data_IF_563319757955
#
_entry.id   IF_563319757955
#
_cell.length_a   1.000
_cell.length_b   1.000
_cell.length_c   1.000
_cell.angle_alpha   90.00
_cell.angle_beta   90.00
_cell.angle_gamma   90.00
#
_symmetry.space_group_name_H-M   'P 1'
#
loop_
_entity.id
_entity.type
_entity.pdbx_description
1 polymer ?
#
# COMPACT_ATOMS: atom_id res chain seq x y z
N UNK A 1 -10.27 -5.81 -34.86
CA UNK A 1 -11.73 -6.57 -34.62
C UNK A 1 -11.48 -8.04 -35.14
N UNK A 2 -11.55 -9.09 -34.20
CA UNK A 2 -11.77 -10.61 -34.38
C UNK A 2 -13.50 -10.55 -34.50
N UNK A 3 -13.33 -10.92 -36.14
CA UNK A 3 -15.01 -10.86 -36.61
C UNK A 3 -15.43 -12.62 -35.93
N UNK A 4 -16.53 -11.88 -35.21
CA UNK A 4 -17.20 -13.16 -34.52
C UNK A 4 -18.16 -14.32 -35.25
N UNK A 5 -17.53 -15.47 -35.40
CA UNK A 5 -18.55 -16.45 -36.53
C UNK A 5 -20.27 -16.56 -36.19
N UNK A 6 -20.83 -16.43 -37.29
CA UNK A 6 -22.10 -15.91 -37.14
C UNK A 6 -23.11 -16.88 -36.70
N UNK A 7 -22.49 -18.04 -36.94
CA UNK A 7 -23.20 -19.61 -35.76
C UNK A 7 -22.89 -19.94 -34.67
N UNK A 8 -21.86 -19.09 -33.93
CA UNK A 8 -21.00 -18.84 -32.76
C UNK A 8 -22.19 -18.49 -31.92
N UNK A 9 -22.04 -19.09 -30.30
CA UNK A 9 -22.89 -18.27 -29.10
C UNK A 9 -22.72 -17.11 -29.50
N UNK A 10 -24.03 -16.48 -29.20
CA UNK A 10 -23.61 -14.75 -29.31
C UNK A 10 -22.93 -14.28 -27.45
N UNK A 11 -21.90 -13.54 -27.78
CA UNK A 11 -21.07 -13.12 -26.99
C UNK A 11 -21.74 -11.58 -25.90
N UNK A 12 -23.24 -12.23 -26.04
CA UNK A 12 -24.10 -10.88 -25.24
C UNK A 12 -24.74 -12.20 -24.50
N UNK A 13 -24.51 -13.45 -24.13
CA UNK A 13 -25.01 -14.20 -22.83
C UNK A 13 -26.34 -15.08 -23.45
N UNK A 14 -27.16 -14.73 -24.81
CA UNK A 14 -28.89 -14.93 -24.83
C UNK A 14 -28.79 -16.24 -24.80
N UNK A 15 -27.86 -17.61 -25.20
CA UNK A 15 -27.67 -18.68 -25.42
C UNK A 15 -27.75 -18.53 -27.20
N UNK A 16 -28.14 -18.07 -27.74
CA UNK A 16 -28.68 -17.94 -29.30
C UNK A 16 -27.61 -17.81 -30.27
N UNK A 17 -27.16 -18.03 -31.02
CA UNK A 17 -26.44 -18.07 -32.50
C UNK A 17 -26.14 -16.22 -32.62
N UNK A 18 -25.14 -15.92 -32.74
CA UNK A 18 -24.49 -14.99 -33.26
C UNK A 18 -25.47 -14.15 -34.57
N UNK A 19 -26.13 -14.60 -35.29
CA UNK A 19 -26.89 -14.86 -36.73
C UNK A 19 -28.26 -14.31 -36.05
N UNK A 20 -28.66 -14.71 -35.14
CA UNK A 20 -30.23 -15.06 -34.87
C UNK A 20 -30.19 -14.01 -33.56
N UNK A 21 -29.52 -13.23 -33.39
CA UNK A 21 -29.12 -12.21 -32.17
C UNK A 21 -28.34 -11.21 -32.80
N UNK A 22 -27.78 -10.38 -32.45
CA UNK A 22 -26.70 -9.35 -32.61
C UNK A 22 -26.46 -9.09 -34.35
N UNK A 23 -26.22 -10.46 -34.52
CA UNK A 23 -26.11 -10.51 -36.39
C UNK A 23 -27.34 -10.21 -36.85
N UNK A 24 -28.69 -10.20 -36.37
CA UNK A 24 -29.70 -10.27 -36.85
C UNK A 24 -30.44 -8.28 -36.93
N UNK A 25 -29.36 -7.70 -35.82
CA UNK A 25 -30.39 -6.32 -35.61
C UNK A 25 -29.57 -5.37 -36.18
N UNK A 26 -28.27 -5.82 -37.02
CA UNK A 26 -27.35 -4.80 -37.83
C UNK A 26 -26.70 -3.22 -37.34
N UNK A 27 -27.12 -3.32 -35.89
CA UNK A 27 -26.49 -2.72 -35.13
C UNK A 27 -25.12 -2.77 -34.27
N UNK A 28 -24.39 -2.18 -34.46
CA UNK A 28 -23.61 -2.22 -33.07
C UNK A 28 -24.03 -2.09 -32.25
N UNK A 29 -24.27 -2.81 -30.69
CA UNK A 29 -24.94 -2.26 -29.54
C UNK A 29 -24.15 -0.87 -29.62
N UNK A 30 -24.67 0.09 -29.70
CA UNK A 30 -24.48 1.55 -29.32
C UNK A 30 -24.67 1.78 -27.69
N UNK A 31 -24.28 1.74 -26.14
CA UNK A 31 -24.82 2.07 -25.30
C UNK A 31 -25.23 3.37 -25.32
N UNK A 32 -26.25 3.41 -25.08
CA UNK A 32 -27.12 5.11 -25.42
C UNK A 32 -26.28 5.95 -23.52
N UNK A 33 -25.86 7.29 -24.21
CA UNK A 33 -25.44 8.40 -23.06
C UNK A 33 -25.89 7.95 -21.41
N UNK A 34 -27.55 8.07 -21.16
CA UNK A 34 -28.25 7.59 -20.34
C UNK A 34 -27.21 6.35 -19.54
N UNK A 35 -27.44 5.26 -20.37
CA UNK A 35 -27.15 3.78 -20.12
C UNK A 35 -25.70 4.27 -19.61
N UNK A 36 -25.07 4.60 -20.36
CA UNK A 36 -23.72 4.84 -20.13
C UNK A 36 -23.66 5.79 -18.39
N UNK A 37 -24.17 7.02 -18.23
CA UNK A 37 -23.96 7.40 -17.47
C UNK A 37 -24.37 7.18 -15.93
N UNK A 38 -25.58 6.02 -16.20
CA UNK A 38 -26.03 5.34 -15.45
C UNK A 38 -25.53 3.83 -14.49
N UNK A 39 -24.23 3.34 -15.44
CA UNK A 39 -23.37 2.56 -15.47
C UNK A 39 -21.99 3.04 -14.82
N UNK A 40 -21.98 4.47 -15.11
CA UNK A 40 -20.78 5.30 -14.10
C UNK A 40 -21.27 5.24 -12.73
N UNK A 41 -22.28 5.87 -12.48
CA UNK A 41 -22.84 6.40 -11.52
C UNK A 41 -23.00 5.12 -10.46
N UNK A 42 -23.27 3.73 -11.06
CA UNK A 42 -23.46 2.26 -9.89
C UNK A 42 -22.18 1.92 -10.04
N UNK A 43 -20.99 2.21 -10.90
CA UNK A 43 -19.72 1.57 -10.41
C UNK A 43 -18.95 2.50 -9.30
N UNK A 44 -18.84 4.01 -9.39
CA UNK A 44 -18.56 4.67 -8.26
C UNK A 44 -19.51 4.21 -7.05
N UNK A 45 -20.58 4.12 -6.98
CA UNK A 45 -21.63 3.73 -5.85
C UNK A 45 -21.25 2.76 -5.27
N UNK A 46 -20.50 1.99 -5.74
CA UNK A 46 -20.26 0.33 -5.37
C UNK A 46 -18.36 0.95 -4.92
N UNK A 47 -17.83 1.83 -5.56
CA UNK A 47 -16.38 1.39 -5.12
C UNK A 47 -16.43 2.53 -4.05
N UNK A 48 -17.25 3.63 -4.06
CA UNK A 48 -17.29 4.50 -2.78
C UNK A 48 -17.87 3.39 -1.43
N UNK A 49 -18.86 2.22 -1.69
CA UNK A 49 -19.44 1.58 -0.63
C UNK A 49 -18.16 0.30 -0.78
N UNK A 50 -16.78 -0.02 -1.07
CA UNK A 50 -15.93 -1.12 -0.77
C UNK A 50 -15.97 -2.34 -1.40
N UNK A 51 -17.50 -2.24 -2.43
CA UNK A 51 -17.63 -2.98 -3.43
C UNK A 51 -17.00 -3.53 -4.77
N UNK A 52 -15.75 -3.77 -4.29
CA UNK A 52 -14.61 -3.17 -5.15
C UNK A 52 -14.61 -4.61 -6.48
N UNK A 53 -15.07 -5.76 -6.37
CA UNK A 53 -15.62 -6.67 -7.32
C UNK A 53 -16.62 -5.81 -7.95
N UNK A 54 -17.73 -5.64 -7.37
CA UNK A 54 -19.05 -5.15 -8.52
C UNK A 54 -18.56 -3.97 -8.86
N UNK A 55 -17.78 -2.82 -9.07
CA UNK A 55 -17.41 -1.68 -9.60
C UNK A 55 -16.22 -2.15 -10.48
N UNK A 56 -15.95 -3.07 -10.26
CA UNK A 56 -14.75 -3.85 -11.20
C UNK A 56 -15.33 -3.93 -12.64
N UNK A 57 -16.55 -4.70 -11.80
CA UNK A 57 -17.46 -5.84 -13.32
C UNK A 57 -17.74 -4.98 -14.21
N UNK A 58 -18.51 -3.65 -13.44
CA UNK A 58 -19.25 -2.58 -14.02
C UNK A 58 -18.59 -1.80 -14.81
N UNK A 59 -17.07 -1.40 -14.55
CA UNK A 59 -16.39 -1.08 -15.08
C UNK A 59 -15.99 -1.97 -16.75
N UNK A 60 -15.73 -3.17 -16.32
CA UNK A 60 -15.29 -4.31 -17.77
C UNK A 60 -16.27 -3.93 -18.63
N UNK A 61 -17.71 -4.18 -18.12
CA UNK A 61 -18.58 -4.32 -18.43
C UNK A 61 -18.70 -3.10 -19.92
N UNK A 62 -18.42 -1.57 -19.11
CA UNK A 62 -18.47 -0.56 -19.83
C UNK A 62 -17.33 -0.56 -20.86
N UNK A 63 -16.07 -0.89 -20.75
CA UNK A 63 -14.99 -0.87 -21.39
C UNK A 63 -15.39 -2.39 -22.48
N UNK A 64 -15.61 -3.14 -22.37
CA UNK A 64 -16.52 -4.56 -23.65
C UNK A 64 -17.04 -3.92 -24.47
N UNK A 65 -17.78 -2.64 -24.19
CA UNK A 65 -18.71 -2.06 -25.73
C UNK A 65 -17.84 -0.51 -25.57
N UNK A 66 -17.30 0.12 -25.31
CA UNK A 66 -16.22 1.71 -25.10
C UNK A 66 -15.15 1.03 -24.54
N UNK A 67 -14.08 0.13 -25.19
CA UNK A 67 -12.86 0.63 -24.98
C UNK A 67 -12.00 1.62 -24.79
N UNK A 68 -12.17 2.81 -25.01
CA UNK A 68 -11.27 3.90 -24.69
C UNK A 68 -12.32 4.98 -23.42
N UNK A 69 -13.25 4.33 -22.88
CA UNK A 69 -14.24 5.05 -22.32
C UNK A 69 -12.97 5.58 -20.60
N UNK A 70 -12.93 6.81 -20.78
CA UNK A 70 -11.84 7.48 -19.45
C UNK A 70 -12.16 7.33 -18.22
N UNK A 71 -13.22 7.56 -18.36
CA UNK A 71 -13.95 7.64 -16.72
C UNK A 71 -13.80 5.80 -15.71
N UNK A 72 -14.56 5.10 -17.06
CA UNK A 72 -14.21 3.72 -16.26
C UNK A 72 -12.74 3.35 -16.00
N UNK A 73 -12.31 3.58 -17.02
CA UNK A 73 -10.77 3.23 -16.82
C UNK A 73 -10.02 3.89 -15.65
N UNK A 74 -10.38 4.87 -15.56
CA UNK A 74 -9.77 6.04 -14.54
C UNK A 74 -10.35 4.96 -12.78
N UNK A 75 -11.65 4.67 -12.87
CA UNK A 75 -12.37 3.57 -11.88
C UNK A 75 -11.67 2.83 -11.72
N UNK A 76 -10.79 2.20 -12.86
CA UNK A 76 -10.52 0.59 -12.85
C UNK A 76 -9.19 1.03 -11.98
N UNK A 77 -8.48 2.24 -12.37
CA UNK A 77 -7.01 2.54 -11.52
C UNK A 77 -7.04 2.39 -10.49
N UNK A 78 -8.62 3.57 -9.76
CA UNK A 78 -8.54 3.84 -8.37
C UNK A 78 -9.03 2.03 -7.52
N UNK A 79 -9.38 1.28 -8.43
CA UNK A 79 -9.97 -0.28 -8.05
C UNK A 79 -8.46 -0.80 -7.73
N UNK A 80 -7.54 -0.92 -8.81
CA UNK A 80 -6.40 -1.33 -8.84
C UNK A 80 -5.22 -1.15 -7.41
N UNK A 81 -5.81 0.63 -7.15
CA UNK A 81 -4.89 0.76 -6.26
C UNK A 81 -5.23 0.85 -4.75
N UNK A 82 -6.70 0.57 -4.91
CA UNK A 82 -7.23 0.18 -3.20
C UNK A 82 -7.29 -1.20 -3.21
N UNK A 83 -6.69 -2.01 -4.36
CA UNK A 83 -6.30 -3.67 -4.26
C UNK A 83 -5.42 -4.01 -4.13
N UNK A 84 -4.57 -3.15 -4.00
CA UNK A 84 -2.84 -2.93 -4.32
C UNK A 84 -2.06 -3.74 -5.17
N UNK A 85 -2.81 -3.27 -6.50
CA UNK A 85 -2.37 -3.75 -7.54
C UNK A 85 -1.33 -2.57 -8.28
N UNK A 86 -0.53 -2.62 -8.08
CA UNK A 86 0.21 -1.02 -8.35
C UNK A 86 0.49 -1.17 -9.73
N UNK A 87 1.54 -1.73 -10.31
CA UNK A 87 1.20 -1.82 -11.78
C UNK A 87 0.66 -1.90 -12.16
N UNK A 88 -0.51 -2.27 -12.70
CA UNK A 88 -1.95 -2.26 -13.31
C UNK A 88 -2.31 -0.70 -13.06
N UNK A 89 -2.60 -0.22 -12.11
CA UNK A 89 -2.41 1.11 -11.39
C UNK A 89 -1.86 2.00 -12.69
N UNK A 90 -0.43 2.02 -12.05
CA UNK A 90 0.44 2.70 -12.97
C UNK A 90 -0.19 2.52 -14.66
N UNK A 91 -0.69 1.53 -15.19
CA UNK A 91 -0.43 1.29 -16.51
C UNK A 91 -2.35 2.06 -17.09
N UNK A 92 -2.75 1.55 -16.48
CA UNK A 92 -4.16 2.32 -16.56
C UNK A 92 -4.70 3.80 -16.15
N UNK A 93 -3.79 4.66 -15.25
CA UNK A 93 -3.87 5.81 -14.98
C UNK A 93 -2.68 6.60 -15.70
N UNK A 94 -1.72 5.90 -15.89
CA UNK A 94 -0.89 6.39 -17.10
C UNK A 94 -1.85 6.63 -18.46
N UNK A 95 -2.33 5.54 -19.08
CA UNK A 95 -3.36 5.74 -20.09
C UNK A 95 -4.84 6.51 -19.72
N UNK A 96 -5.02 6.86 -18.75
CA UNK A 96 -6.13 7.90 -18.52
C UNK A 96 -5.34 9.47 -18.60
N UNK A 97 -4.46 9.52 -18.30
CA UNK A 97 -3.43 11.00 -18.07
C UNK A 97 -2.86 11.20 -19.78
N UNK A 98 -2.51 10.10 -20.18
CA UNK A 98 -1.96 10.50 -21.82
C UNK A 98 -3.53 11.38 -22.78
N UNK A 99 -4.80 10.45 -21.81
CA UNK A 99 -5.88 11.15 -22.71
C UNK A 99 -6.41 12.19 -22.46
N UNK A 100 -6.52 12.69 -21.01
CA UNK A 100 -6.87 13.95 -20.67
C UNK A 100 -5.59 14.38 -19.52
N UNK A 101 -5.26 15.17 -20.18
CA UNK A 101 -3.74 15.40 -18.94
C UNK A 101 -3.91 16.64 -18.10
N UNK A 102 -5.55 17.67 -17.99
CA UNK A 102 -5.87 18.68 -17.91
C UNK A 102 -6.90 18.48 -16.59
N UNK A 103 -6.88 17.02 -16.18
CA UNK A 103 -7.59 16.98 -15.15
C UNK A 103 -6.99 16.60 -13.67
N UNK A 104 -6.88 17.50 -12.74
CA UNK A 104 -5.74 17.42 -11.60
C UNK A 104 -6.20 16.17 -10.82
N UNK A 105 -7.62 15.27 -10.24
CA UNK A 105 -7.64 14.32 -10.11
C UNK A 105 -6.39 13.06 -10.69
N UNK A 106 -7.00 12.80 -11.95
CA UNK A 106 -6.42 11.86 -12.67
C UNK A 106 -4.94 12.21 -12.47
N UNK A 107 -4.04 12.86 -12.28
CA UNK A 107 -2.57 13.42 -12.66
C UNK A 107 -2.21 12.94 -10.49
N UNK A 108 -3.13 13.06 -9.78
CA UNK A 108 -2.91 13.21 -8.40
C UNK A 108 -2.79 11.27 -8.36
N UNK A 109 -3.96 10.90 -8.74
CA UNK A 109 -4.12 9.65 -8.46
C UNK A 109 -2.70 8.52 -8.93
N UNK A 110 -2.39 9.51 -10.77
CA UNK A 110 -1.32 8.64 -11.36
C UNK A 110 0.32 8.69 -10.10
N UNK A 111 0.34 10.32 -9.81
CA UNK A 111 1.04 10.74 -8.46
C UNK A 111 1.10 9.70 -7.25
N UNK A 112 0.00 8.72 -7.17
CA UNK A 112 -0.09 7.94 -5.95
C UNK A 112 0.00 6.55 -6.50
N UNK A 113 0.06 6.78 -7.50
CA UNK A 113 0.40 4.99 -8.07
C UNK A 113 2.16 4.79 -8.18
N UNK A 114 2.85 6.06 -8.55
CA UNK A 114 4.13 6.51 -8.60
C UNK A 114 4.54 6.02 -7.00
N UNK A 115 3.89 6.82 -6.20
CA UNK A 115 4.26 6.75 -5.05
C UNK A 115 4.59 5.59 -4.54
N UNK A 116 3.25 4.82 -4.50
CA UNK A 116 3.57 3.19 -3.80
C UNK A 116 4.34 2.29 -4.77
N UNK A 117 4.95 2.82 -6.14
CA UNK A 117 5.29 1.88 -6.81
C UNK A 117 7.26 1.87 -6.76
N UNK A 118 7.11 3.09 -5.23
CA UNK A 118 8.58 3.72 -4.85
C UNK A 118 9.16 4.51 -5.75
N UNK A 119 8.43 5.21 -6.78
CA UNK A 119 9.02 5.91 -8.14
C UNK A 119 9.10 7.45 -7.47
N UNK A 120 9.04 8.01 -6.60
CA UNK A 120 8.98 9.18 -5.73
C UNK A 120 9.34 10.92 -6.00
N UNK A 121 10.51 10.36 -7.33
CA UNK A 121 10.43 11.71 -8.21
C UNK A 121 9.51 12.05 -9.14
N UNK A 122 8.83 11.01 -9.86
CA UNK A 122 7.31 11.04 -10.48
C UNK A 122 6.19 11.19 -9.65
N UNK A 123 6.32 10.93 -8.61
CA UNK A 123 5.43 11.06 -7.64
C UNK A 123 4.96 12.47 -7.26
N UNK A 124 6.35 13.58 -7.03
CA UNK A 124 6.19 14.73 -6.58
C UNK A 124 6.30 15.57 -7.85
N UNK A 125 6.39 15.17 -8.38
CA UNK A 125 6.04 15.76 -10.02
C UNK A 125 4.76 15.75 -10.37
N UNK A 126 3.92 14.84 -10.53
CA UNK A 126 2.92 14.78 -10.18
C UNK A 126 1.82 15.40 -9.35
N UNK A 127 1.92 15.77 -8.41
CA UNK A 127 1.49 16.06 -7.33
C UNK A 127 1.20 17.77 -7.60
N UNK A 128 2.76 18.22 -7.87
CA UNK A 128 2.81 19.25 -7.81
C UNK A 128 2.27 19.86 -8.92
N UNK A 129 2.11 19.09 -10.23
CA UNK A 129 1.10 19.28 -10.93
C UNK A 129 -0.33 19.55 -10.86
N UNK A 130 -0.77 18.18 -10.33
CA UNK A 130 -2.16 18.56 -9.68
C UNK A 130 -2.49 19.60 -8.98
N UNK A 131 -2.23 19.80 -7.90
CA UNK A 131 -1.58 21.34 -7.49
C UNK A 131 -1.92 22.95 -8.54
N UNK A 132 -0.85 22.65 -9.19
CA UNK A 132 -1.06 23.87 -10.20
C UNK A 132 -2.31 23.65 -10.91
N UNK A 133 -3.03 22.38 -11.78
CA UNK A 133 -4.21 22.38 -12.19
C UNK A 133 -5.33 22.97 -11.41
N UNK A 134 -5.28 22.80 -9.95
CA UNK A 134 -6.30 22.54 -8.59
C UNK A 134 -5.55 22.84 -7.69
N UNK A 135 -5.48 23.83 -7.43
CA UNK A 135 -5.26 24.38 -6.09
C UNK A 135 -5.75 24.12 -4.77
N UNK A 136 -7.36 23.39 -4.99
CA UNK A 136 -7.89 23.01 -3.77
C UNK A 136 -7.92 21.42 -3.47
N UNK A 137 -7.06 20.60 -4.46
CA UNK A 137 -6.78 18.90 -4.35
C UNK A 137 -6.44 18.90 -3.42
N UNK A 138 -7.11 18.36 -2.03
CA UNK A 138 -6.70 17.90 -0.88
C UNK A 138 -5.70 16.58 -1.22
N UNK A 139 -6.51 15.71 -1.83
CA UNK A 139 -5.55 15.12 -1.76
C UNK A 139 -3.87 14.88 -2.57
N UNK A 140 -3.68 15.76 -3.49
CA UNK A 140 -2.74 16.14 -4.18
C UNK A 140 -1.48 16.52 -2.73
N UNK A 141 -1.99 17.50 -1.89
CA UNK A 141 -1.63 18.26 -1.02
C UNK A 141 -1.15 17.79 0.20
N UNK A 142 -1.74 16.50 0.91
CA UNK A 142 -1.86 15.40 1.60
C UNK A 142 -0.82 14.24 0.98
N UNK A 143 -0.76 13.80 -0.03
CA UNK A 143 0.31 13.09 -0.56
C UNK A 143 1.44 13.27 -1.04
N UNK A 144 1.66 14.65 -1.76
CA UNK A 144 2.81 15.80 -1.68
C UNK A 144 3.30 15.97 -0.44
N UNK A 145 2.75 15.86 1.40
CA UNK A 145 3.24 15.84 2.07
C UNK A 145 4.30 15.04 2.45
N UNK A 146 3.62 13.59 2.21
CA UNK A 146 4.10 12.29 2.67
C UNK A 146 5.18 12.38 1.48
N UNK A 147 5.16 12.14 0.34
CA UNK A 147 6.44 12.45 -0.59
C UNK A 147 7.79 12.96 -0.40
N UNK A 148 7.16 14.30 0.67
CA UNK A 148 8.45 15.52 0.60
C UNK A 148 9.05 14.87 2.62
N UNK A 149 8.41 14.14 3.01
CA UNK A 149 8.97 13.68 4.12
C UNK A 149 10.16 13.09 4.12
N UNK A 150 11.54 12.79 4.77
CA UNK A 150 12.99 12.56 4.50
C UNK A 150 13.87 13.18 3.35
N UNK A 151 13.26 14.06 2.94
CA UNK A 151 14.00 15.06 1.84
C UNK A 151 14.44 16.59 2.76
N UNK A 152 15.49 17.23 2.49
CA UNK A 152 16.02 18.05 3.25
C UNK A 152 15.17 19.64 4.00
N UNK A 153 13.79 19.75 3.18
CA UNK A 153 12.96 21.07 3.94
C UNK A 153 11.78 20.08 3.66
N UNK A 154 11.56 19.62 5.30
CA UNK A 154 10.58 19.03 5.97
C UNK A 154 9.27 20.39 6.42
N UNK A 155 9.87 21.28 6.06
CA UNK A 155 8.66 22.71 6.02
C UNK A 155 8.13 22.82 5.02
N UNK A 156 8.44 22.38 4.01
CA UNK A 156 7.19 22.31 2.77
C UNK A 156 6.19 21.35 2.88
N UNK A 157 6.56 20.20 3.11
CA UNK A 157 6.09 18.96 4.21
C UNK A 157 4.77 19.07 4.87
N UNK A 158 4.61 20.24 5.93
CA UNK A 158 4.33 20.69 6.94
C UNK A 158 3.27 21.89 6.21
N UNK A 159 3.34 22.93 5.68
CA UNK A 159 2.51 23.44 4.96
C UNK A 159 1.68 22.76 3.55
N UNK A 160 1.80 21.89 2.74
CA UNK A 160 1.07 20.93 2.44
C UNK A 160 0.00 20.12 3.39
N UNK A 161 0.30 20.17 4.60
CA UNK A 161 -0.73 19.44 5.84
C UNK A 161 -1.55 20.42 6.21
N UNK A 162 -1.05 22.05 6.30
CA UNK A 162 -1.56 23.21 6.61
C UNK A 162 -2.52 23.39 5.66
N UNK A 163 -2.12 23.35 4.44
CA UNK A 163 -2.92 23.50 2.70
C UNK A 163 -4.26 22.45 3.13
N UNK A 164 -3.95 21.00 3.12
CA UNK A 164 -5.21 20.21 3.79
C UNK A 164 -5.95 20.40 4.93
N UNK A 165 -5.36 21.10 5.92
CA UNK A 165 -6.75 21.60 7.07
C UNK A 165 -7.40 22.90 7.19
N UNK A 166 -6.44 24.06 6.41
CA UNK A 166 -7.32 25.06 6.13
C UNK A 166 -8.63 24.73 4.79
N UNK A 167 -8.11 23.70 3.91
CA UNK A 167 -9.33 22.92 2.98
C UNK A 167 -10.47 22.04 3.30
N UNK A 168 -9.99 21.45 4.24
CA UNK A 168 -10.84 20.65 5.04
C UNK A 168 -10.59 20.85 6.31
N UNK A 169 -11.13 21.58 7.04
CA UNK A 169 -11.85 22.26 8.44
C UNK A 169 -11.65 20.88 8.96
N UNK A 170 -10.90 20.30 10.53
CA UNK A 170 -11.29 18.87 11.03
C UNK A 170 -10.41 17.57 10.56
N UNK A 171 -9.74 17.44 9.50
CA UNK A 171 -9.57 16.61 8.98
C UNK A 171 -8.47 16.11 9.95
N UNK A 172 -8.88 15.13 10.72
CA UNK A 172 -8.32 14.69 11.87
C UNK A 172 -6.49 13.89 11.46
N UNK A 173 -6.72 13.27 10.42
CA UNK A 173 -5.46 12.77 10.45
C UNK A 173 -4.04 13.83 9.55
N UNK A 174 -4.53 14.66 8.87
CA UNK A 174 -3.81 15.73 8.69
C UNK A 174 -3.34 16.63 9.96
N UNK A 175 -4.07 16.99 10.58
CA UNK A 175 -4.05 17.38 12.20
C UNK A 175 -2.78 16.59 12.92
N UNK A 176 -3.12 15.47 13.04
CA UNK A 176 -2.29 14.06 13.75
C UNK A 176 -1.00 14.43 13.10
N UNK A 177 -0.92 14.44 11.70
CA UNK A 177 0.60 14.55 11.15
C UNK A 177 0.93 15.92 11.12
N UNK A 178 0.49 16.96 11.47
CA UNK A 178 1.12 17.96 11.78
C UNK A 178 1.64 18.23 13.57
N UNK A 179 0.77 18.04 13.93
CA UNK A 179 1.39 17.50 15.51
C UNK A 179 2.49 16.80 15.95
N UNK A 180 2.18 15.81 15.22
CA UNK A 180 3.37 14.65 15.03
C UNK A 180 4.94 15.51 14.41
N UNK A 181 4.83 15.63 13.22
CA UNK A 181 5.70 16.35 12.33
C UNK A 181 6.31 17.60 13.09
N UNK A 182 5.58 18.52 13.75
CA UNK A 182 6.24 19.34 14.65
C UNK A 182 6.68 18.81 15.69
N UNK A 183 6.32 17.81 16.46
CA UNK A 183 7.31 17.59 17.78
C UNK A 183 8.56 16.35 17.22
N UNK A 184 8.58 15.83 16.19
CA UNK A 184 9.83 15.20 15.77
C UNK A 184 10.85 16.43 15.51
N UNK A 185 10.45 18.20 15.15
CA UNK A 185 10.80 19.06 14.53
C UNK A 185 11.37 19.80 16.34
N UNK A 186 11.45 19.61 17.15
CA UNK A 186 11.33 19.73 18.75
C UNK A 186 10.30 20.99 19.19
N UNK A 187 9.57 21.61 17.75
CA UNK A 187 8.63 22.46 18.14
C UNK A 187 7.39 22.30 19.11
N UNK A 188 7.44 21.93 20.09
CA UNK A 188 6.33 21.62 21.12
C UNK A 188 5.28 22.16 21.52
N UNK A 189 5.35 23.33 21.44
CA UNK A 189 4.70 24.28 21.75
C UNK A 189 3.30 24.07 20.24
N UNK A 190 3.82 24.46 18.88
CA UNK A 190 2.90 24.18 17.92
C UNK A 190 2.16 22.57 17.89
N UNK A 191 3.14 21.65 18.00
CA UNK A 191 2.55 20.42 18.17
C UNK A 191 1.48 20.02 19.17
N UNK A 192 1.51 20.72 20.29
CA UNK A 192 0.58 20.88 21.27
C UNK A 192 -0.32 21.36 20.82
N UNK A 193 -0.70 22.55 20.24
CA UNK A 193 -1.58 23.07 19.51
C UNK A 193 -2.59 22.64 18.26
N UNK A 194 -2.15 21.77 17.83
CA UNK A 194 -2.37 20.02 16.70
C UNK A 194 -3.18 19.31 17.89
N UNK A 195 -2.62 18.60 18.70
CA UNK A 195 -2.92 17.60 19.19
C UNK A 195 -4.11 18.03 20.55
N UNK A 196 -4.60 18.92 20.60
CA UNK A 196 -5.55 19.36 21.61
C UNK A 196 -6.50 19.62 20.73
N UNK A 197 -6.71 19.86 19.50
CA UNK A 197 -7.96 19.82 18.54
C UNK A 197 -8.59 18.37 18.34
N UNK A 198 -7.60 17.14 18.88
CA UNK A 198 -7.83 15.99 18.81
C UNK A 198 -8.52 15.37 20.06
N UNK A 199 -8.98 16.05 21.04
CA UNK A 199 -9.30 15.60 22.04
C UNK A 199 -10.52 14.48 22.27
N UNK A 200 -11.43 14.65 21.15
CA UNK A 200 -12.99 14.14 20.57
C UNK A 200 -12.53 13.66 19.41
N UNK A 201 -11.05 13.17 19.18
CA UNK A 201 -11.18 12.30 17.72
C UNK A 201 -11.30 11.02 17.73
N UNK A 202 -11.47 10.41 16.45
CA UNK A 202 -11.91 9.13 16.26
C UNK A 202 -10.95 7.75 16.85
N UNK A 203 -11.28 6.67 16.72
CA UNK A 203 -10.86 5.42 17.42
C UNK A 203 -9.50 5.30 16.95
N UNK A 204 -9.63 5.69 15.62
CA UNK A 204 -8.07 5.05 15.22
C UNK A 204 -7.39 6.65 15.09
N UNK A 205 -7.62 7.50 15.51
CA UNK A 205 -6.56 8.66 15.94
C UNK A 205 -5.98 8.67 17.50
N UNK A 206 -6.62 8.25 17.96
CA UNK A 206 -6.48 7.84 19.32
C UNK A 206 -5.56 6.79 19.53
N UNK A 207 -5.43 5.54 18.59
CA UNK A 207 -4.80 4.87 18.45
C UNK A 207 -2.93 5.63 18.16
N UNK A 208 -3.13 6.68 17.45
CA UNK A 208 -2.63 6.94 16.51
C UNK A 208 -1.48 7.65 18.24
N UNK A 209 -2.12 8.55 18.55
CA UNK A 209 -1.30 9.41 19.61
C UNK A 209 -0.84 8.41 20.68
N UNK A 210 -1.46 7.19 21.16
CA UNK A 210 -0.74 5.91 21.70
C UNK A 210 0.38 5.78 21.33
N UNK A 211 0.18 5.14 19.98
CA UNK A 211 1.61 4.83 19.35
C UNK A 211 2.54 5.63 19.51
N UNK A 212 2.85 7.08 19.07
CA UNK A 212 2.84 7.90 18.88
C UNK A 212 3.63 8.37 20.50
N UNK A 213 2.90 8.68 21.47
CA UNK A 213 3.68 8.90 22.93
C UNK A 213 4.21 7.28 23.21
N UNK A 214 4.25 6.31 22.79
CA UNK A 214 4.77 5.09 23.08
C UNK A 214 6.05 5.17 21.96
N UNK A 215 6.84 5.79 20.85
CA UNK A 215 7.65 6.15 20.13
C UNK A 215 8.37 7.02 20.64
N UNK A 216 7.96 8.29 20.96
CA UNK A 216 8.73 9.03 22.01
C UNK A 216 9.00 8.87 23.25
N UNK A 217 8.47 8.06 24.17
CA UNK A 217 9.50 7.47 25.59
C UNK A 217 10.32 6.61 25.32
N UNK A 218 9.97 5.16 23.90
CA UNK A 218 10.96 4.32 24.35
C UNK A 218 12.03 4.10 23.03
N UNK A 219 11.75 5.02 21.75
CA UNK A 219 12.75 5.14 20.55
C UNK A 219 13.53 6.41 21.28
N UNK A 220 14.71 6.41 21.82
CA UNK A 220 15.58 7.36 22.35
C UNK A 220 17.11 7.17 21.90
N UNK A 221 17.72 7.86 20.80
CA UNK A 221 16.98 9.19 20.12
C UNK A 221 15.93 8.88 19.21
N UNK A 222 15.06 10.01 19.43
CA UNK A 222 13.86 9.38 18.35
C UNK A 222 14.57 9.60 16.74
N UNK A 223 14.08 8.03 16.03
CA UNK A 223 14.22 7.93 14.66
C UNK A 223 13.65 8.99 13.57
N UNK A 224 14.69 9.07 12.74
CA UNK A 224 13.72 9.58 11.85
C UNK A 224 12.36 8.85 11.28
N UNK A 225 11.70 10.45 10.39
CA UNK A 225 10.53 9.42 9.88
C UNK A 225 10.27 9.32 8.29
N UNK A 226 9.29 8.78 8.00
CA UNK A 226 9.92 8.31 6.15
C UNK A 226 8.33 8.34 6.21
N UNK A 227 8.09 8.68 4.58
CA UNK A 227 7.35 9.06 3.33
C UNK A 227 6.47 8.03 2.94
N UNK A 228 8.07 6.79 2.63
CA UNK A 228 7.46 6.25 1.54
C UNK A 228 8.31 5.20 1.93
N UNK A 229 7.44 3.56 1.17
CA UNK A 229 8.12 2.35 1.66
C UNK A 229 9.98 1.92 1.27
N UNK A 230 9.89 3.09 0.09
CA UNK A 230 11.37 2.95 -0.33
C UNK A 230 12.31 3.57 0.03
N UNK A 231 12.14 4.87 1.04
CA UNK A 231 12.69 5.57 1.36
C UNK A 231 13.06 4.35 3.24
N UNK A 232 12.00 3.79 3.59
CA UNK A 232 12.21 3.23 4.97
C UNK A 232 13.61 2.34 4.79
N UNK A 233 12.85 1.60 3.44
CA UNK A 233 14.56 0.30 2.76
C UNK A 233 15.43 1.06 2.54
N UNK A 234 15.47 1.89 1.83
CA UNK A 234 16.85 3.01 2.01
C UNK A 234 17.76 2.71 2.95
N UNK A 235 16.57 3.31 4.43
CA UNK A 235 17.53 3.61 5.64
C UNK A 235 17.68 2.33 6.26
N UNK A 236 16.99 1.04 5.81
CA UNK A 236 17.52 -0.46 6.72
C UNK A 236 18.25 -0.84 5.77
N UNK A 237 18.25 -0.85 4.46
CA UNK A 237 19.58 -1.55 3.75
C UNK A 237 20.86 -0.88 4.17
N UNK A 238 20.68 0.84 4.33
CA UNK A 238 21.85 1.11 4.81
C UNK A 238 22.15 0.66 6.18
N UNK A 239 21.46 0.56 7.13
CA UNK A 239 21.63 0.01 8.29
C UNK A 239 22.34 -1.52 8.28
N UNK A 240 21.42 -2.32 7.34
CA UNK A 240 21.51 -4.08 7.59
C UNK A 240 23.35 -4.29 6.84
N UNK A 241 24.46 -4.26 7.75
CA UNK A 241 25.63 -4.11 7.40
C UNK A 241 26.06 -5.57 6.91
N UNK A 242 25.27 -6.61 8.50
CA UNK A 242 25.58 -8.33 7.84
C UNK A 242 25.07 -9.10 6.70
N UNK A 243 25.98 -9.61 6.21
CA UNK A 243 25.69 -10.31 4.90
C UNK A 243 24.90 -11.55 5.06
N UNK A 244 23.89 -11.84 5.03
CA UNK A 244 23.01 -12.75 4.95
C UNK A 244 21.73 -12.48 4.30
N UNK A 245 20.61 -13.44 4.70
CA UNK A 245 19.59 -13.43 3.81
C UNK A 245 18.65 -11.92 4.31
N UNK A 246 17.80 -11.44 2.77
CA UNK A 246 16.75 -11.22 2.64
C UNK A 246 15.68 -11.62 2.34
N UNK A 247 14.68 -11.37 3.16
CA UNK A 247 13.55 -11.91 3.29
C UNK A 247 12.45 -11.07 3.51
N UNK A 248 11.32 -11.22 2.83
CA UNK A 248 9.73 -10.91 2.54
C UNK A 248 8.96 -11.85 3.16
N UNK A 249 7.79 -11.46 4.20
CA UNK A 249 6.93 -12.39 4.17
C UNK A 249 5.10 -11.45 4.14
N UNK A 250 4.14 -11.78 3.16
CA UNK A 250 3.34 -11.30 2.75
C UNK A 250 2.94 -10.41 1.22
N UNK A 251 4.16 -11.19 0.45
CA UNK A 251 4.33 -10.61 -0.87
C UNK A 251 3.27 -10.08 -1.84
N UNK A 252 2.34 -10.80 -1.67
CA UNK A 252 0.67 -10.87 -2.50
C UNK A 252 0.84 -10.53 -4.13
N UNK A 253 0.73 -9.13 -4.08
CA UNK A 253 1.17 -8.28 -5.27
C UNK A 253 2.40 -7.97 -6.17
N UNK A 254 3.12 -8.22 -4.60
CA UNK A 254 4.76 -8.33 -5.32
C UNK A 254 5.32 -6.88 -4.94
N UNK A 255 4.61 -5.19 -4.46
CA UNK A 255 4.73 -4.35 -4.50
C UNK A 255 5.82 -3.86 -3.45
N UNK A 256 5.82 -4.17 -2.32
CA UNK A 256 7.28 -3.97 -1.30
C UNK A 256 8.27 -5.04 -2.38
N UNK A 257 8.50 -6.22 -2.49
CA UNK A 257 9.85 -7.08 -3.09
C UNK A 257 10.23 -6.56 -4.30
N UNK A 258 9.62 -6.32 -4.91
CA UNK A 258 9.74 -5.51 -6.22
C UNK A 258 11.32 -4.05 -5.85
N UNK A 259 10.24 -3.32 -5.14
CA UNK A 259 11.19 -2.38 -4.42
C UNK A 259 12.40 -2.70 -3.26
N UNK A 260 12.39 -3.59 -2.59
CA UNK A 260 13.55 -4.41 -1.60
C UNK A 260 14.52 -4.82 -2.46
N UNK A 261 14.08 -5.66 -3.85
CA UNK A 261 14.62 -6.28 -4.63
C UNK A 261 15.68 -5.62 -5.28
N UNK A 262 15.62 -4.37 -5.91
CA UNK A 262 16.52 -3.27 -6.27
C UNK A 262 17.15 -2.79 -5.13
N UNK A 263 17.18 -2.61 -4.31
CA UNK A 263 17.76 -1.77 -3.14
C UNK A 263 18.79 -3.13 -2.67
N UNK A 264 18.61 -4.16 -2.52
CA UNK A 264 18.95 -5.25 -1.51
C UNK A 264 20.53 -6.09 -2.69
N UNK A 265 20.66 -5.88 -4.44
CA UNK A 265 21.30 -6.15 -4.86
C UNK A 265 22.02 -7.30 -5.15
N UNK A 266 21.27 -8.72 -3.92
CA UNK A 266 21.31 -9.80 -4.16
C UNK A 266 19.62 -10.35 -4.30
N UNK A 267 19.94 -11.70 -4.09
CA UNK A 267 18.97 -12.89 -3.71
C UNK A 267 17.79 -12.24 -2.23
N UNK A 268 16.61 -12.17 -3.00
CA UNK A 268 15.59 -11.38 -2.00
C UNK A 268 14.41 -13.04 -2.15
N UNK A 269 14.02 -13.43 -1.27
CA UNK A 269 13.40 -14.76 -0.66
C UNK A 269 11.89 -14.23 -0.16
N UNK A 270 10.96 -14.14 -0.88
CA UNK A 270 9.58 -13.86 -0.45
C UNK A 270 8.90 -15.16 -0.33
N UNK A 271 8.26 -15.16 1.22
CA UNK A 271 7.02 -15.81 1.23
C UNK A 271 5.43 -15.51 1.04
N UNK A 272 4.61 -16.33 0.95
CA UNK A 272 3.16 -16.12 0.57
C UNK A 272 2.46 -17.37 0.41
N UNK A 273 1.32 -17.31 1.00
CA UNK A 273 0.43 -18.50 0.42
C UNK A 273 -0.14 -18.27 -0.90
N UNK A 274 -0.78 -16.92 -1.22
CA UNK A 274 -1.28 -16.48 -2.42
C UNK A 274 -2.77 -16.59 -1.90
N UNK A 275 -2.95 -17.30 -0.78
CA UNK A 275 -4.67 -17.70 -0.69
C UNK A 275 -5.23 -16.18 0.08
N UNK A 276 -4.51 -15.58 0.65
CA UNK A 276 -5.27 -14.83 1.72
C UNK A 276 -4.91 -14.98 3.24
N UNK A 277 -5.26 -14.41 4.35
CA UNK A 277 -5.05 -14.62 5.71
C UNK A 277 -5.74 -15.77 6.51
N UNK A 278 -4.88 -16.47 7.31
CA UNK A 278 -5.31 -18.33 7.27
C UNK A 278 -6.59 -17.88 8.75
N UNK A 279 -6.89 -16.98 8.98
CA UNK A 279 -7.73 -16.39 10.42
C UNK A 279 -8.04 -15.47 9.99
N UNK A 280 -9.85 -14.97 10.71
CA UNK A 280 -10.46 -13.61 10.46
C UNK A 280 -9.99 -12.59 11.63
N UNK A 281 -9.72 -11.48 11.16
CA UNK A 281 -9.15 -10.42 11.38
C UNK A 281 -9.48 -9.04 12.01
N UNK A 282 -10.05 -8.65 12.62
CA UNK A 282 -10.63 -7.57 13.17
C UNK A 282 -12.31 -7.65 12.07
N UNK A 283 -12.14 -6.75 11.10
CA UNK A 283 -13.26 -6.49 10.62
C UNK A 283 -12.82 -7.33 8.97
N UNK A 284 -11.70 -7.82 8.84
CA UNK A 284 -11.23 -8.86 8.13
C UNK A 284 -11.71 -9.89 7.92
N UNK A 285 -12.16 -10.59 6.72
CA UNK A 285 -12.55 -12.23 7.17
C UNK A 285 -11.71 -12.97 6.24
N UNK A 286 -11.10 -14.31 6.93
CA UNK A 286 -10.49 -15.08 6.75
C UNK A 286 -10.71 -15.12 5.36
N UNK A 287 -8.80 -15.43 4.29
CA UNK A 287 -9.03 -15.08 3.04
C UNK A 287 -9.20 -13.97 2.38
N UNK A 288 -9.34 -12.77 3.16
CA UNK A 288 -8.95 -11.64 2.73
C UNK A 288 -7.50 -11.62 2.10
N UNK A 289 -7.55 -10.12 1.43
CA UNK A 289 -6.15 -10.35 0.52
C UNK A 289 -5.59 -11.49 -0.44
N UNK A 290 -6.33 -12.57 -0.33
CA UNK A 290 -5.84 -13.83 -1.55
C UNK A 290 -6.01 -12.80 -2.89
N UNK A 291 -4.75 -13.37 -4.00
CA UNK A 291 -4.74 -13.21 -5.02
C UNK A 291 -5.45 -14.42 -5.85
N UNK A 292 -6.09 -15.40 -5.05
CA UNK A 292 -6.84 -16.87 -5.62
C UNK A 292 -5.32 -17.27 -6.49
N UNK A 293 -4.37 -17.76 -5.35
CA UNK A 293 -3.31 -18.26 -5.86
C UNK A 293 -2.39 -17.59 -7.02
N UNK A 294 -2.88 -16.44 -7.64
CA UNK A 294 -1.97 -15.91 -8.48
C UNK A 294 -0.55 -15.24 -7.57
N UNK A 295 0.44 -16.27 -8.58
CA UNK A 295 1.80 -15.77 -8.06
C UNK A 295 2.19 -14.45 -8.90
N UNK A 296 2.77 -13.31 -8.31
CA UNK A 296 3.04 -11.74 -9.04
C UNK A 296 4.39 -12.35 -9.86
N UNK A 297 4.72 -11.51 -11.07
CA UNK A 297 6.04 -11.57 -12.25
C UNK A 297 6.69 -10.33 -11.17
N UNK A 298 8.18 -11.32 -10.91
CA UNK A 298 8.89 -10.34 -10.16
C UNK A 298 10.22 -10.39 -10.69
N UNK A 299 10.90 -9.97 -10.63
CA UNK A 299 12.09 -9.38 -10.68
C UNK A 299 13.17 -10.86 -10.48
N UNK A 300 14.56 -10.91 -11.53
CA UNK A 300 15.01 -11.92 -11.69
C UNK A 300 15.61 -12.30 -10.28
N UNK A 301 16.31 -11.98 -9.54
CA UNK A 301 17.15 -11.99 -8.02
C UNK A 301 16.09 -11.93 -7.65
N UNK A 302 14.69 -12.27 -7.25
CA UNK A 302 13.67 -12.76 -6.58
C UNK A 302 12.83 -14.09 -6.80
N UNK A 303 12.86 -14.95 -5.14
CA UNK A 303 12.93 -16.47 -5.12
C UNK A 303 11.42 -16.44 -4.37
N UNK A 304 10.17 -16.62 -5.26
CA UNK A 304 9.06 -16.84 -4.53
C UNK A 304 8.96 -18.59 -3.88
N UNK A 305 8.62 -18.33 -2.16
CA UNK A 305 8.08 -19.66 -1.56
C UNK A 305 6.90 -19.69 -1.18
N UNK A 306 6.02 -20.32 -2.25
CA UNK A 306 4.50 -20.55 -2.40
C UNK A 306 4.19 -21.24 -1.37
N UNK A 307 3.14 -20.78 0.12
CA UNK A 307 2.94 -21.79 0.47
C UNK A 307 2.70 -21.04 2.47
N UNK A 308 1.90 -21.59 3.88
CA UNK A 308 1.88 -21.29 4.50
C UNK A 308 3.46 -21.08 5.53
N UNK A 309 3.57 -19.84 6.19
CA UNK A 309 5.09 -19.90 6.79
C UNK A 309 5.64 -20.49 7.87
N UNK A 310 4.95 -21.50 8.32
CA UNK A 310 5.39 -22.95 8.97
C UNK A 310 5.64 -24.08 8.42
N UNK A 311 5.04 -23.56 6.85
CA UNK A 311 5.21 -25.40 5.78
C UNK A 311 6.43 -24.72 5.46
N UNK A 312 6.53 -23.75 4.86
CA UNK A 312 7.86 -23.23 3.40
C UNK A 312 9.26 -23.21 4.26
N UNK A 313 9.25 -22.18 5.52
CA UNK A 313 10.15 -21.99 6.14
C UNK A 313 11.35 -22.81 6.87
N UNK A 314 10.40 -23.98 7.21
CA UNK A 314 11.30 -24.95 7.85
C UNK A 314 12.24 -25.63 6.48
N UNK A 315 11.82 -25.90 5.22
CA UNK A 315 12.66 -26.33 4.53
C UNK A 315 13.91 -25.57 3.94
N UNK A 316 12.95 -23.95 3.82
CA UNK A 316 13.83 -23.21 3.53
C UNK A 316 15.16 -23.20 4.09
N UNK A 317 14.90 -23.04 5.71
CA UNK A 317 16.08 -23.01 6.54
C UNK A 317 17.09 -24.67 6.95
N UNK A 318 15.91 -25.51 6.00
CA UNK A 318 17.38 -26.48 5.61
C UNK A 318 17.87 -26.42 4.62
N UNK A 319 17.98 -25.64 3.77
CA UNK A 319 18.66 -25.31 2.42
C UNK A 319 19.58 -23.93 2.72
N UNK A 320 19.26 -23.04 3.34
CA UNK A 320 20.17 -21.96 3.54
C UNK A 320 20.29 -21.46 4.88
N UNK A 321 21.71 -21.34 5.27
CA UNK A 321 22.35 -21.25 6.68
C UNK A 321 22.69 -19.94 7.24
N UNK A 322 22.90 -19.16 6.08
CA UNK A 322 23.37 -17.65 6.65
C UNK A 322 22.40 -17.01 7.50
N UNK A 323 23.28 -15.97 8.30
CA UNK A 323 22.44 -15.26 9.40
C UNK A 323 21.20 -13.97 8.58
N UNK A 324 20.07 -13.91 9.19
CA UNK A 324 19.29 -13.13 9.13
C UNK A 324 19.87 -11.01 8.52
N UNK A 325 20.51 -10.94 7.46
CA UNK A 325 20.40 -9.64 6.86
C UNK A 325 19.30 -8.57 7.48
N UNK A 326 18.25 -9.18 6.47
CA UNK A 326 16.83 -7.63 6.80
C UNK A 326 15.90 -8.49 6.80
N UNK A 327 14.83 -8.53 7.24
CA UNK A 327 13.10 -8.92 7.01
C UNK A 327 12.33 -7.63 6.82
N UNK A 328 11.54 -8.06 6.04
CA UNK A 328 10.21 -7.46 5.76
C UNK A 328 9.37 -8.42 6.53
N UNK A 329 8.15 -8.01 7.57
CA UNK A 329 7.33 -8.43 7.88
C UNK A 329 5.94 -7.72 7.37
N UNK A 330 4.88 -8.16 6.86
CA UNK A 330 4.06 -7.71 6.47
C UNK A 330 2.80 -8.87 6.56
N UNK A 331 2.91 -9.24 7.71
CA UNK A 331 1.97 -10.92 7.86
C UNK A 331 0.65 -10.28 8.31
N UNK A 332 0.46 -9.15 8.55
CA UNK A 332 -0.86 -8.78 9.07
C UNK A 332 -0.98 -9.24 10.14
N UNK A 333 -0.99 -10.41 10.96
CA UNK A 333 -1.76 -10.29 11.68
C UNK A 333 -0.85 -10.99 13.09
N UNK A 334 -0.97 -10.92 14.33
CA UNK A 334 0.01 -11.50 15.24
C UNK A 334 0.27 -13.01 15.01
N UNK A 335 -0.29 -14.03 14.60
CA UNK A 335 -0.03 -15.30 14.63
C UNK A 335 0.78 -15.90 13.78
N UNK A 336 0.76 -15.29 12.41
CA UNK A 336 1.57 -15.37 11.11
C UNK A 336 2.81 -15.14 11.55
N UNK A 337 3.01 -13.62 12.44
CA UNK A 337 4.49 -12.88 13.13
C UNK A 337 4.61 -13.58 13.51
N UNK A 338 4.38 -14.32 14.75
CA UNK A 338 5.06 -14.64 15.96
C UNK A 338 5.29 -15.88 15.28
N UNK A 339 4.80 -16.83 14.32
CA UNK A 339 5.44 -17.91 13.45
C UNK A 339 6.91 -17.56 12.98
N UNK A 340 6.46 -16.97 12.06
CA UNK A 340 7.73 -16.06 11.20
C UNK A 340 9.51 -15.90 12.10
N UNK A 341 8.57 -15.05 13.51
CA UNK A 341 10.09 -14.51 14.07
C UNK A 341 10.34 -15.57 15.11
N UNK A 342 9.38 -16.89 15.70
CA UNK A 342 10.31 -17.86 16.65
C UNK A 342 10.91 -18.82 15.75
N UNK A 343 10.49 -19.02 14.23
CA UNK A 343 11.33 -19.90 13.33
C UNK A 343 12.80 -19.45 12.63
N UNK A 344 12.74 -17.86 12.50
CA UNK A 344 13.74 -17.26 12.27
C UNK A 344 14.36 -17.14 13.64
N UNK A 345 14.16 -16.87 14.71
CA UNK A 345 14.95 -16.48 16.00
C UNK A 345 16.69 -16.93 15.90
N UNK A 346 16.89 -18.32 15.97
CA UNK A 346 18.04 -19.28 15.92
C UNK A 346 18.78 -18.46 14.82
N UNK A 347 18.53 -17.47 13.53
CA UNK A 347 18.77 -16.84 13.00
C UNK A 347 19.31 -15.25 12.55
N UNK A 348 18.60 -14.97 13.77
CA UNK A 348 18.50 -13.03 14.26
C UNK A 348 19.52 -12.91 14.74
N UNK A 349 20.70 -12.29 14.47
CA UNK A 349 21.28 -11.81 15.51
C UNK A 349 22.13 -10.52 15.26
N UNK A 350 22.86 -10.07 16.11
CA UNK A 350 23.25 -8.51 16.57
C UNK A 350 23.27 -7.95 15.27
N UNK A 351 22.88 -6.83 14.68
CA UNK A 351 23.12 -6.02 13.16
C UNK A 351 22.12 -7.05 12.41
N UNK A 352 21.56 -7.66 13.26
CA UNK A 352 19.83 -7.90 11.87
C UNK A 352 18.79 -6.54 11.39
N UNK A 353 18.19 -6.42 10.55
CA UNK A 353 17.62 -5.07 10.68
C UNK A 353 15.95 -5.84 10.41
N UNK A 354 15.00 -5.44 11.11
CA UNK A 354 13.76 -6.02 10.92
C UNK A 354 12.24 -5.07 10.22
N UNK A 355 11.85 -5.29 9.79
CA UNK A 355 10.97 -4.22 9.45
C UNK A 355 9.38 -4.45 9.37
N UNK A 356 8.83 -3.80 10.00
CA UNK A 356 7.16 -4.15 10.08
C UNK A 356 6.69 -3.72 9.35
N UNK A 357 5.40 -3.96 8.55
CA UNK A 357 4.69 -3.57 7.81
C UNK A 357 3.34 -2.90 8.95
N UNK A 358 2.52 -2.38 9.19
CA UNK A 358 1.31 -1.85 10.00
C UNK A 358 1.60 -1.94 11.49
N UNK A 359 2.86 -1.99 11.81
CA UNK A 359 3.77 -2.05 13.45
C UNK A 359 2.73 -1.09 14.24
N UNK A 360 2.76 0.14 13.65
CA UNK A 360 1.49 1.69 14.02
C UNK A 360 0.60 1.90 13.38
N UNK A 361 -0.15 3.02 13.97
CA UNK A 361 -1.21 3.95 13.03
C UNK A 361 -2.90 2.83 12.74
N UNK A 362 -3.00 1.94 13.34
CA UNK A 362 -3.83 1.11 13.11
C UNK A 362 -4.65 1.24 14.13
N UNK A 363 -6.12 0.83 14.34
CA UNK A 363 -6.66 0.93 15.57
C UNK A 363 -6.08 0.20 16.77
N UNK A 364 -5.69 -0.90 16.53
CA UNK A 364 -5.28 -2.23 17.09
C UNK A 364 -4.05 -2.10 16.96
N UNK A 365 -2.83 -1.52 16.81
CA UNK A 365 -1.64 -1.48 16.51
C UNK A 365 -0.75 -2.03 17.70
N UNK A 366 -1.18 -2.47 18.52
CA UNK A 366 -0.50 -3.20 20.21
C UNK A 366 -0.92 -4.82 20.16
N UNK A 367 -1.79 -5.02 19.09
CA UNK A 367 -2.52 -6.43 19.10
C UNK A 367 -1.51 -7.59 18.56
N UNK A 368 -1.25 -6.84 17.28
CA UNK A 368 -0.64 -7.62 15.70
C UNK A 368 0.44 -7.89 16.04
N UNK A 369 1.83 -7.45 14.85
CA UNK A 369 2.65 -7.25 14.45
C UNK A 369 3.32 -6.60 15.62
N UNK A 370 3.24 -5.38 16.34
CA UNK A 370 3.81 -5.01 17.45
C UNK A 370 4.01 -5.95 18.48
N UNK A 371 2.82 -6.67 18.93
CA UNK A 371 2.77 -7.25 20.50
C UNK A 371 3.44 -8.54 19.90
N UNK A 372 3.87 -9.49 18.59
CA UNK A 372 4.41 -10.53 18.58
C UNK A 372 5.78 -10.28 18.78
N UNK A 373 6.26 -9.26 18.13
CA UNK A 373 7.38 -8.86 18.24
C UNK A 373 8.12 -8.48 19.74
N UNK A 374 7.20 -7.77 20.46
CA UNK A 374 7.58 -7.91 21.93
C UNK A 374 7.81 -8.94 22.35
N UNK A 375 7.01 -10.04 22.47
CA UNK A 375 6.93 -10.75 22.89
C UNK A 375 8.10 -12.19 22.19
N UNK A 376 8.51 -12.11 21.09
CA UNK A 376 9.73 -12.46 20.58
C UNK A 376 11.34 -11.92 21.06
N UNK A 377 11.37 -10.57 21.44
CA UNK A 377 12.45 -10.24 21.60
C UNK A 377 12.54 -10.31 23.22
N UNK A 378 11.55 -10.34 24.01
CA UNK A 378 11.19 -10.72 25.51
C UNK A 378 11.86 -12.38 25.63
N UNK A 379 11.43 -13.00 24.41
CA UNK A 379 11.50 -14.38 24.87
C UNK A 379 13.00 -15.17 24.45
N UNK A 380 13.16 -14.15 23.05
CA UNK A 380 15.37 -14.60 22.86
C UNK A 380 15.87 -13.51 23.27
N UNK A 381 15.76 -12.65 23.99
CA UNK A 381 16.27 -11.67 24.88
C UNK A 381 17.31 -10.91 23.87
N UNK A 382 16.40 -10.28 22.74
CA UNK A 382 16.52 -9.25 21.62
C UNK A 382 16.71 -7.51 22.45
N UNK A 383 17.71 -7.32 22.47
CA UNK A 383 18.09 -5.93 22.27
C UNK A 383 17.83 -5.23 20.73
N UNK A 384 17.33 -4.58 20.73
CA UNK A 384 16.88 -3.59 19.27
C UNK A 384 17.00 -1.73 19.81
N UNK A 385 17.50 -1.01 18.57
CA UNK A 385 17.11 0.35 18.37
C UNK A 385 16.24 0.34 17.67
N UNK A 386 15.30 1.39 17.60
CA UNK A 386 14.49 1.73 16.32
C UNK A 386 15.09 2.72 15.47
N UNK A 387 14.78 2.10 13.91
CA UNK A 387 16.15 2.63 12.83
C UNK A 387 15.39 4.24 11.75
N UNK A 388 13.77 4.13 12.12
CA UNK A 388 13.17 5.00 11.10
C UNK A 388 11.33 4.17 11.54
N UNK A 389 10.54 5.28 11.73
CA UNK A 389 8.91 4.79 11.79
C UNK A 389 8.31 6.20 10.14
N UNK A 390 6.92 5.53 10.31
CA UNK A 390 5.63 6.19 9.14
C UNK A 390 4.92 5.81 9.76
N UNK A 391 3.98 7.26 10.00
CA UNK A 391 2.55 6.88 10.15
C UNK A 391 1.75 6.63 9.09
N UNK A 392 2.34 7.29 7.99
CA UNK A 392 2.00 7.38 6.54
C UNK A 392 2.08 5.92 5.99
N UNK A 393 3.14 5.20 6.14
CA UNK A 393 3.09 3.39 5.48
C UNK A 393 2.95 2.75 6.19
N UNK A 394 2.57 3.55 7.95
CA UNK A 394 2.38 2.39 9.38
C UNK A 394 3.65 1.07 9.28
N UNK A 395 4.58 1.75 8.74
CA UNK A 395 6.00 1.24 9.16
C UNK A 395 6.92 1.49 10.34
N UNK A 396 7.60 0.25 11.14
CA UNK A 396 8.45 0.88 11.91
C UNK A 396 9.67 -0.62 11.79
N UNK A 397 10.75 -0.01 11.72
CA UNK A 397 12.09 -0.45 11.48
C UNK A 397 12.63 -0.46 12.57
N UNK A 398 13.69 -1.65 12.70
CA UNK A 398 14.12 -1.90 14.34
C UNK A 398 15.56 -2.90 13.85
N UNK A 399 16.54 -2.91 14.11
CA UNK A 399 18.24 -3.62 14.27
C UNK A 399 17.98 -3.96 15.83
N UNK A 400 18.35 -5.20 15.60
CA UNK A 400 18.85 -5.80 16.72
C UNK A 400 20.20 -5.85 16.93
N UNK A 401 20.68 -5.63 18.52
CA UNK A 401 22.26 -5.43 19.01
C UNK A 401 22.54 -6.27 19.83
#
# INVERSE_FOLDING_TARGET
>A
MIKQGRNEPCSCGSGKKYKQCCGATGKPQTISPQILADGLRAAWVNFEASRLAQASLICQQIVKFIPAQIDALYLQGLIALKDGQIERAVELLSNVVKRDANKAPFIASLGFAYHEQGKMDLAIKSYRKAIALDPKNINAHYNLHAALIGLPNIDEAIANLETVNKLSAHDHDAIFMLGMLNDTQNKLEIAETYFTQLKHASPIIKSRLDAWDYLKTNAKPLPPVTGSIVDTFKICMGAAKLEGLVLEFGVRHGNSIRQLAILAKQNVHGFDSFEGIPEDWHDEAMGSYSTKGIIPKVPENVMLHQGWFDQTLPEFLSQYKEPIRLINIDCDIYSSTKSVLDLLAPRIESGAVIIFDEYIGNQHWCEDEFKAFQEAAKSYDWKYEYLCFSFFTKQVAVKIL
#
